data_IF_658498225670
#
_entry.id   IF_658498225670
#
_cell.length_a   1.000
_cell.length_b   1.000
_cell.length_c   1.000
_cell.angle_alpha   90.00
_cell.angle_beta   90.00
_cell.angle_gamma   90.00
#
_symmetry.space_group_name_H-M   'P 1'
#
loop_
_entity.id
_entity.type
_entity.pdbx_description
1 polymer ?
#
# COMPACT_ATOMS: atom_id res chain seq x y z
N UNK A 1 -7.15 21.07 -6.05
CA UNK A 1 -7.83 21.12 -4.73
C UNK A 1 -7.72 20.16 -3.67
N UNK A 2 -6.93 20.48 -2.92
CA UNK A 2 -7.27 19.76 -1.52
C UNK A 2 -8.46 19.99 -0.88
N UNK A 3 -9.28 19.07 -0.56
CA UNK A 3 -10.41 19.64 0.47
C UNK A 3 -9.48 19.42 2.00
N UNK A 4 -10.17 21.02 1.86
CA UNK A 4 -9.61 20.85 3.09
C UNK A 4 -11.08 21.46 4.46
N UNK A 5 -11.06 20.83 4.96
CA UNK A 5 -12.18 20.59 6.07
C UNK A 5 -12.27 22.00 6.61
N UNK A 6 -13.83 22.64 6.71
CA UNK A 6 -14.23 24.39 6.75
C UNK A 6 -13.74 24.30 8.13
N UNK A 7 -13.37 25.54 8.96
CA UNK A 7 -13.32 25.74 9.79
C UNK A 7 -13.83 25.63 11.13
N UNK A 8 -13.84 24.52 11.86
CA UNK A 8 -15.16 24.32 13.01
C UNK A 8 -15.90 25.31 13.57
N UNK A 9 -14.84 26.88 13.75
CA UNK A 9 -15.34 27.86 14.51
C UNK A 9 -16.62 28.59 13.69
N UNK A 10 -16.30 28.11 12.78
CA UNK A 10 -16.95 29.07 10.92
C UNK A 10 -17.98 28.09 10.15
N UNK A 11 -17.87 26.83 11.09
CA UNK A 11 -19.22 26.12 10.34
C UNK A 11 -20.41 26.02 10.73
N UNK A 12 -21.47 26.23 10.22
CA UNK A 12 -22.63 26.34 10.88
C UNK A 12 -23.30 25.39 11.39
N UNK A 13 -24.32 25.06 12.39
CA UNK A 13 -24.42 23.48 13.28
C UNK A 13 -23.68 23.23 14.01
N UNK A 14 -22.31 23.43 13.77
CA UNK A 14 -20.96 22.91 15.26
C UNK A 14 -20.91 23.95 16.59
N UNK A 15 -20.97 23.06 17.27
CA UNK A 15 -20.59 23.23 18.41
C UNK A 15 -19.01 23.71 18.66
N UNK A 16 -18.84 24.87 19.33
CA UNK A 16 -17.44 25.25 19.56
C UNK A 16 -16.44 24.04 19.91
N UNK A 17 -15.77 23.70 19.09
CA UNK A 17 -14.98 22.35 19.32
C UNK A 17 -15.11 21.10 17.92
N UNK A 18 -16.08 21.63 17.23
CA UNK A 18 -16.47 20.87 15.75
C UNK A 18 -17.53 19.62 15.85
N UNK A 19 -18.03 19.01 17.20
CA UNK A 19 -19.25 18.42 17.50
C UNK A 19 -20.81 19.05 16.73
N UNK A 20 -22.04 18.25 16.66
CA UNK A 20 -23.06 18.65 16.45
C UNK A 20 -23.98 17.81 17.58
N UNK A 21 -25.36 18.59 17.83
CA UNK A 21 -26.08 18.47 18.61
C UNK A 21 -26.56 17.10 18.16
N UNK A 22 -26.79 16.02 19.62
CA UNK A 22 -27.32 14.90 19.39
C UNK A 22 -28.33 14.47 18.64
N UNK A 23 -28.51 13.83 17.73
CA UNK A 23 -29.69 13.74 16.46
C UNK A 23 -29.42 14.65 14.94
N UNK A 24 -28.56 15.40 14.92
CA UNK A 24 -28.36 16.01 14.10
C UNK A 24 -27.15 15.80 12.85
N UNK A 25 -27.04 15.33 12.25
CA UNK A 25 -26.06 15.16 10.77
C UNK A 25 -24.81 15.58 10.69
N UNK A 26 -23.12 14.89 11.30
CA UNK A 26 -22.44 15.28 11.23
C UNK A 26 -21.97 15.37 10.19
N UNK A 27 -21.21 17.27 9.76
CA UNK A 27 -21.10 17.67 8.54
C UNK A 27 -19.87 16.07 8.04
N UNK A 28 -20.02 16.51 6.18
CA UNK A 28 -18.53 15.64 5.44
C UNK A 28 -17.41 15.63 5.86
N UNK A 29 -16.94 14.75 6.23
CA UNK A 29 -15.92 14.61 6.50
C UNK A 29 -14.74 14.42 5.30
N UNK A 30 -13.63 15.83 5.44
CA UNK A 30 -12.31 15.38 4.04
C UNK A 30 -11.90 14.33 4.09
N UNK A 31 -12.02 13.22 3.32
CA UNK A 31 -11.01 12.00 3.66
C UNK A 31 -9.93 12.11 4.03
N UNK A 32 -9.28 10.97 4.40
CA UNK A 32 -7.59 11.64 4.71
C UNK A 32 -6.45 11.09 4.15
N UNK A 33 -6.93 10.66 2.92
CA UNK A 33 -6.55 10.55 1.31
C UNK A 33 -6.97 11.97 0.28
N UNK A 34 -6.51 12.74 0.33
CA UNK A 34 -6.63 13.78 -0.55
C UNK A 34 -6.58 13.33 -2.24
N UNK A 35 -6.99 14.05 -2.92
CA UNK A 35 -7.20 13.81 -4.47
C UNK A 35 -6.26 13.19 -5.05
N UNK A 36 -5.06 13.38 -4.52
CA UNK A 36 -4.06 13.55 -4.90
C UNK A 36 -2.89 11.91 -4.02
N UNK A 37 -3.81 11.69 -3.14
CA UNK A 37 -2.84 11.06 -2.53
C UNK A 37 -2.46 9.14 -3.26
N UNK A 38 -1.73 9.31 -3.76
CA UNK A 38 -1.09 8.12 -4.37
C UNK A 38 -0.31 7.49 -3.54
N UNK A 39 -0.87 5.67 -3.69
CA UNK A 39 -0.82 4.86 -3.04
C UNK A 39 0.73 4.44 -3.16
N UNK A 40 1.63 4.19 -1.93
CA UNK A 40 3.43 4.02 -2.51
C UNK A 40 2.61 2.66 -3.14
N UNK A 41 3.67 3.21 -4.52
CA UNK A 41 4.28 2.11 -5.87
C UNK A 41 4.96 1.44 -5.04
N UNK A 42 4.60 -0.38 -4.71
CA UNK A 42 5.53 -1.27 -4.69
C UNK A 42 6.61 -1.69 -5.57
N UNK A 43 8.11 -1.34 -5.77
CA UNK A 43 8.90 -1.41 -6.48
C UNK A 43 8.75 -3.29 -6.95
N UNK A 44 9.13 -3.52 -8.16
CA UNK A 44 9.15 -5.10 -8.68
C UNK A 44 10.90 -5.49 -8.50
N UNK A 45 11.54 -4.57 -8.25
CA UNK A 45 12.96 -4.99 -8.14
C UNK A 45 13.47 -6.35 -7.30
N UNK A 46 12.90 -5.96 -5.88
CA UNK A 46 13.24 -7.04 -4.72
C UNK A 46 12.44 -8.63 -5.17
N UNK A 47 11.43 -8.34 -5.84
CA UNK A 47 10.52 -9.74 -6.38
C UNK A 47 11.54 -10.48 -6.97
N UNK A 48 11.91 -9.50 -8.20
CA UNK A 48 12.61 -9.96 -9.61
C UNK A 48 13.91 -10.59 -9.10
N UNK A 49 14.79 -9.61 -8.20
CA UNK A 49 15.95 -10.13 -8.22
C UNK A 49 15.77 -11.41 -7.45
N UNK A 50 14.85 -11.62 -6.10
CA UNK A 50 14.65 -12.74 -5.11
C UNK A 50 14.04 -14.14 -6.41
N UNK A 51 13.39 -14.24 -7.29
CA UNK A 51 12.93 -15.02 -8.26
C UNK A 51 14.39 -15.55 -9.30
N UNK A 52 15.18 -14.63 -9.71
CA UNK A 52 15.78 -14.93 -10.54
C UNK A 52 16.94 -15.83 -9.50
N UNK A 53 17.25 -15.34 -8.38
CA UNK A 53 18.49 -16.27 -7.60
C UNK A 53 18.01 -17.37 -7.48
N UNK A 54 16.63 -17.79 -6.91
CA UNK A 54 15.80 -18.69 -7.04
C UNK A 54 15.58 -19.55 -7.87
N UNK A 55 15.46 -19.17 -9.37
CA UNK A 55 15.57 -19.98 -10.50
C UNK A 55 17.13 -20.53 -10.50
N UNK A 56 17.84 -19.91 -10.32
CA UNK A 56 19.36 -19.95 -10.59
C UNK A 56 19.78 -21.36 -9.75
N UNK A 57 19.32 -21.50 -8.31
CA UNK A 57 19.75 -22.37 -7.55
C UNK A 57 18.68 -23.70 -7.91
N UNK A 58 17.89 -23.21 -8.29
CA UNK A 58 16.87 -24.71 -8.70
C UNK A 58 17.68 -25.02 -10.10
N UNK A 59 18.29 -24.65 -11.07
CA UNK A 59 18.72 -25.08 -12.47
C UNK A 59 20.04 -25.80 -12.01
N UNK A 60 20.87 -25.27 -10.88
CA UNK A 60 21.89 -25.55 -10.29
C UNK A 60 21.98 -27.25 -9.80
N UNK A 61 20.67 -26.81 -8.65
CA UNK A 61 20.44 -28.51 -8.15
C UNK A 61 19.93 -29.61 -9.36
N UNK A 62 18.95 -29.05 -10.22
CA UNK A 62 18.59 -29.90 -10.84
C UNK A 62 19.67 -30.23 -12.21
N UNK A 63 20.52 -29.63 -12.45
CA UNK A 63 21.41 -30.08 -13.23
C UNK A 63 22.55 -31.06 -12.51
N UNK A 64 22.68 -30.42 -10.79
CA UNK A 64 23.60 -31.72 -9.95
C UNK A 64 22.93 -32.51 -10.13
N UNK A 65 21.62 -32.74 -10.13
CA UNK A 65 21.17 -34.36 -10.52
C UNK A 65 21.14 -34.99 -11.73
N UNK A 66 20.46 -34.31 -12.74
CA UNK A 66 20.99 -34.83 -14.10
C UNK A 66 22.39 -35.74 -13.62
N UNK A 67 23.49 -34.52 -13.68
CA UNK A 67 24.99 -35.18 -13.97
C UNK A 67 25.04 -36.17 -12.42
N UNK A 68 24.50 -36.49 -11.33
CA UNK A 68 24.90 -37.72 -10.56
C UNK A 68 24.33 -38.95 -11.44
N UNK A 69 23.04 -39.04 -11.90
CA UNK A 69 22.75 -39.64 -12.39
C UNK A 69 23.29 -40.38 -13.72
N UNK A 70 23.76 -39.58 -14.98
CA UNK A 70 24.72 -39.72 -15.94
C UNK A 70 25.98 -39.76 -15.59
N UNK A 71 26.36 -40.08 -14.46
CA UNK A 71 27.55 -40.63 -13.95
C UNK A 71 28.61 -39.60 -14.49
N UNK A 72 28.73 -38.38 -14.42
CA UNK A 72 29.21 -37.13 -14.55
C UNK A 72 30.42 -37.05 -13.43
N UNK A 73 29.63 -37.61 -12.27
CA UNK A 73 30.38 -37.68 -11.04
C UNK A 73 29.44 -38.25 -9.93
#
# INVERSE_FOLDING_TARGET
MTAQNPDPDDTAGLERGGGVAPGDTPPAETGVGGPNHEPPQRGLTLPVVFLGILALVVIIVVAGFIGRIAGLF
#
